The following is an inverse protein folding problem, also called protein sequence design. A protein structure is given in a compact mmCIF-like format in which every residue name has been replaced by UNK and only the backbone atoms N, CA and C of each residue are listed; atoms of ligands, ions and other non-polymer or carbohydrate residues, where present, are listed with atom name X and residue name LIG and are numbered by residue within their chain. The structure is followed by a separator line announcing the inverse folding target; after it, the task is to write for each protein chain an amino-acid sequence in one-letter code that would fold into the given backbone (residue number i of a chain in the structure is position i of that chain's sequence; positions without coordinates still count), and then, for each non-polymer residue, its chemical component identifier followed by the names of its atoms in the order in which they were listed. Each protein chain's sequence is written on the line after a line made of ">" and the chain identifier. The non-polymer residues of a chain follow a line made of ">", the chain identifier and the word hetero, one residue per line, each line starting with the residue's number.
data_IF_046601859472
#
_entry.id   IF_046601859472
#
_cell.length_a   1.000
_cell.length_b   1.000
_cell.length_c   1.000
_cell.angle_alpha   90.00
_cell.angle_beta   90.00
_cell.angle_gamma   90.00
#
_symmetry.space_group_name_H-M   'P 1'
#
loop_
_entity.id
_entity.type
_entity.pdbx_description
1 polymer ?
#
# COMPACT_ATOMS: atom_id res chain seq x y z
N UNK A 1 2.60 8.23 -6.89
CA UNK A 1 1.22 8.15 -7.16
C UNK A 1 0.79 9.45 -7.31
N UNK A 2 0.56 9.80 -8.50
CA UNK A 2 0.24 11.45 -9.11
C UNK A 2 -1.50 11.81 -8.50
N UNK A 3 -1.54 12.65 -7.51
CA UNK A 3 -2.67 12.95 -7.40
C UNK A 3 -3.38 12.43 -6.09
N UNK A 4 -2.52 12.31 -5.49
CA UNK A 4 -3.31 11.40 -4.23
C UNK A 4 -3.42 11.90 -3.19
N UNK A 5 -3.59 13.31 -3.18
CA UNK A 5 -4.43 14.28 -2.47
C UNK A 5 -5.82 14.61 -2.72
N UNK A 6 -6.42 14.08 -3.94
CA UNK A 6 -7.58 14.05 -5.26
C UNK A 6 -8.39 12.80 -4.91
N UNK A 7 -7.66 11.69 -3.64
CA UNK A 7 -8.36 10.51 -3.73
C UNK A 7 -8.72 10.54 -2.66
N UNK A 8 -10.42 10.37 -2.06
CA UNK A 8 -10.66 10.32 -0.49
C UNK A 8 -9.62 9.07 0.19
N UNK A 9 -9.77 9.51 1.30
CA UNK A 9 -8.96 8.27 2.24
C UNK A 9 -9.92 7.22 2.34
N UNK A 10 -9.45 5.40 2.26
CA UNK A 10 -10.48 4.41 2.45
C UNK A 10 -10.63 4.33 3.94
N UNK A 11 -9.44 5.25 4.82
CA UNK A 11 -9.87 4.75 6.35
C UNK A 11 -9.83 3.57 6.87
N UNK A 12 -8.70 2.86 6.36
CA UNK A 12 -8.55 1.86 7.10
C UNK A 12 -7.92 1.78 8.68
N UNK A 13 -8.33 0.99 9.67
CA UNK A 13 -7.34 0.51 11.19
C UNK A 13 -6.65 -0.42 10.63
N UNK A 14 -5.57 0.24 10.78
CA UNK A 14 -4.40 -1.48 10.97
C UNK A 14 -4.12 -1.38 12.58
N UNK A 15 -3.58 -2.64 12.74
CA UNK A 15 -3.41 -2.91 14.30
C UNK A 15 -2.02 -2.66 14.37
N UNK A 16 -1.04 -1.95 15.51
CA UNK A 16 0.13 -1.73 15.51
C UNK A 16 1.41 -2.33 15.29
N UNK A 17 1.10 -3.61 15.32
CA UNK A 17 1.83 -4.55 15.08
C UNK A 17 2.29 -4.50 13.46
N UNK A 18 1.49 -4.29 12.56
CA UNK A 18 0.79 -4.89 11.46
C UNK A 18 1.59 -2.88 10.85
N UNK A 19 1.09 -1.88 11.31
CA UNK A 19 1.09 -0.57 11.50
C UNK A 19 2.74 -0.04 10.97
N UNK A 20 3.22 -0.59 12.01
CA UNK A 20 5.25 -0.79 12.21
C UNK A 20 5.62 -1.28 11.38
N UNK A 21 5.54 -2.60 10.85
CA UNK A 21 6.21 -3.31 10.03
C UNK A 21 6.04 -2.74 8.28
N UNK A 22 4.70 -2.59 8.55
CA UNK A 22 4.39 -1.47 6.87
C UNK A 22 5.38 0.06 6.94
N UNK A 23 5.27 0.75 7.96
CA UNK A 23 6.36 1.55 8.17
C UNK A 23 7.79 1.21 7.80
N UNK A 24 8.19 0.26 8.44
CA UNK A 24 9.92 0.09 8.27
C UNK A 24 10.12 -0.32 6.68
N UNK A 25 9.13 -0.95 6.03
CA UNK A 25 9.24 -1.53 4.79
C UNK A 25 9.39 -0.57 3.78
N UNK A 26 7.47 0.79 4.10
CA UNK A 26 8.25 1.75 3.41
C UNK A 26 9.49 2.93 3.40
N UNK A 27 10.18 2.92 4.60
CA UNK A 27 11.49 3.27 4.76
C UNK A 27 12.45 2.64 4.37
N UNK A 28 12.85 1.11 4.26
CA UNK A 28 13.98 0.49 3.39
C UNK A 28 13.42 0.57 2.03
N UNK A 29 12.55 1.02 1.29
CA UNK A 29 12.18 1.13 0.31
C UNK A 29 12.00 2.81 -0.19
N UNK A 30 12.29 3.46 0.24
CA UNK A 30 11.88 5.12 0.01
C UNK A 30 10.48 5.69 -0.55
N UNK A 31 9.50 4.67 -0.54
CA UNK A 31 8.14 4.53 -0.18
C UNK A 31 7.14 5.85 0.86
N UNK A 32 6.19 6.43 0.41
CA UNK A 32 5.35 6.60 1.64
C UNK A 32 4.65 5.38 2.30
N UNK A 33 4.17 5.12 3.02
CA UNK A 33 2.89 4.23 3.69
C UNK A 33 2.23 3.89 2.66
N UNK A 34 1.38 4.85 2.54
CA UNK A 34 0.44 4.14 1.37
C UNK A 34 0.74 3.57 0.13
N UNK A 35 1.81 4.37 -0.43
CA UNK A 35 2.95 3.64 -1.40
C UNK A 35 3.13 2.08 -1.13
N UNK A 36 3.38 2.14 -0.17
CA UNK A 36 3.92 0.45 0.24
C UNK A 36 2.53 0.11 0.57
N UNK A 37 1.80 -0.05 0.92
CA UNK A 37 0.61 -0.39 1.28
C UNK A 37 -0.08 -1.09 -0.35
N UNK A 38 -0.45 0.38 -1.19
CA UNK A 38 -1.03 0.16 -2.44
C UNK A 38 -0.29 -1.07 -3.47
N UNK A 39 1.83 -0.86 -3.10
CA UNK A 39 2.12 -1.98 -3.82
C UNK A 39 1.86 -3.33 -3.57
N UNK A 40 1.93 -3.49 -2.20
CA UNK A 40 1.95 -4.70 -1.22
C UNK A 40 0.50 -5.51 -1.95
N UNK A 41 -0.69 -4.67 -2.14
CA UNK A 41 -2.16 -5.45 -2.34
C UNK A 41 -1.77 -5.50 -4.17
N UNK A 42 -1.29 -5.00 -4.51
CA UNK A 42 -0.90 -5.19 -6.55
C UNK A 42 -0.60 -5.88 -6.44
N UNK A 43 0.19 -6.19 -5.64
CA UNK A 43 1.22 -7.60 -5.65
C UNK A 43 0.49 -8.52 -5.60
N UNK A 44 -0.83 -9.29 -4.50
CA UNK A 44 -1.44 -10.13 -3.61
C UNK A 44 -2.20 -9.59 -4.71
N UNK A 45 -3.01 -9.06 -5.53
CA UNK A 45 -4.41 -9.10 -6.01
C UNK A 45 -3.69 -10.12 -7.98
N UNK A 46 -2.25 -9.49 -8.04
CA UNK A 46 -1.78 -9.39 -9.35
C UNK A 46 -1.92 -11.17 -9.23
N UNK A 47 -1.28 -11.59 -8.20
CA UNK A 47 -0.70 -13.07 -8.15
C UNK A 47 -2.34 -13.81 -7.90
N UNK A 48 -3.43 -13.68 -7.34
CA UNK A 48 -4.19 -14.04 -7.19
C UNK A 48 -5.10 -14.10 -8.56
N UNK A 49 -4.71 -13.41 -9.78
CA UNK A 49 -5.65 -13.09 -10.82
C UNK A 49 -6.64 -12.16 -10.81
N UNK A 50 -6.82 -11.45 -10.04
CA UNK A 50 -7.50 -10.21 -9.84
C UNK A 50 -7.40 -8.99 -10.49
N UNK A 51 -6.30 -9.36 -10.33
CA UNK A 51 -5.48 -7.98 -11.58
C UNK A 51 -4.89 -8.51 -12.61
N UNK A 52 -5.09 -7.83 -13.91
CA UNK A 52 -4.66 -8.69 -15.31
C UNK A 52 -4.35 -6.77 -15.82
N UNK A 53 -2.38 -6.33 -15.39
CA UNK A 53 -1.96 -5.64 -16.28
C UNK A 53 -2.46 -3.87 -15.44
N UNK A 54 -1.74 -3.22 -16.01
CA UNK A 54 -0.45 -2.77 -17.04
C UNK A 54 0.94 -3.10 -15.73
#
# INVERSE_FOLDING_TARGET
>A
MENARNIPPTGIRFPDWLKDALKSAASKECRSLNGEVIKRLEKSLREEGFLSGN
#
